data_IF_087127403960
#
_entry.id   IF_087127403960
#
_cell.length_a   1.000
_cell.length_b   1.000
_cell.length_c   1.000
_cell.angle_alpha   90.00
_cell.angle_beta   90.00
_cell.angle_gamma   90.00
#
_symmetry.space_group_name_H-M   'P 1'
#
loop_
_entity.id
_entity.type
_entity.pdbx_description
1 polymer ?
#
# COMPACT_ATOMS: atom_id res chain seq x y z
N UNK A 1 14.97 27.39 -10.79
CA UNK A 1 14.82 25.76 -10.15
C UNK A 1 13.11 25.76 -9.80
N UNK A 2 12.36 25.33 -10.81
CA UNK A 2 11.25 24.66 -10.82
C UNK A 2 11.07 23.71 -10.83
N UNK A 3 10.64 22.45 -9.63
CA UNK A 3 10.44 21.14 -10.00
C UNK A 3 9.12 21.08 -10.67
N UNK A 4 9.26 20.39 -11.75
CA UNK A 4 8.55 19.80 -13.07
C UNK A 4 8.30 18.31 -12.16
N UNK A 5 7.17 18.41 -11.39
CA UNK A 5 6.23 17.39 -10.90
C UNK A 5 5.55 16.11 -11.90
N UNK A 6 6.61 15.45 -12.24
CA UNK A 6 6.40 14.75 -13.01
C UNK A 6 4.63 13.76 -13.53
N UNK A 7 4.18 14.73 -14.11
CA UNK A 7 2.65 14.49 -14.49
C UNK A 7 2.48 12.63 -15.22
N UNK A 8 3.42 11.94 -14.56
CA UNK A 8 3.25 10.73 -15.29
C UNK A 8 3.45 9.73 -13.88
N UNK A 9 2.83 9.72 -13.06
CA UNK A 9 3.09 9.09 -11.69
C UNK A 9 1.70 8.39 -11.48
N UNK A 10 1.08 8.63 -12.76
CA UNK A 10 -0.78 7.66 -12.57
C UNK A 10 -1.20 6.74 -13.21
N UNK A 11 -0.17 6.45 -14.39
CA UNK A 11 -0.52 5.26 -15.27
C UNK A 11 -0.06 4.03 -15.34
N UNK A 12 0.78 3.81 -13.94
CA UNK A 12 0.92 1.98 -13.82
C UNK A 12 1.33 2.25 -12.30
N UNK A 13 0.79 2.04 -11.21
CA UNK A 13 1.10 1.55 -10.10
C UNK A 13 1.34 -0.05 -10.23
N UNK A 14 2.45 -0.08 -10.44
CA UNK A 14 3.40 -1.41 -10.50
C UNK A 14 3.33 -2.51 -9.53
N UNK A 15 2.91 -3.73 -10.47
CA UNK A 15 2.63 -4.94 -9.15
C UNK A 15 3.86 -4.69 -7.69
N UNK A 16 4.70 -4.11 -7.55
CA UNK A 16 6.16 -3.70 -6.67
C UNK A 16 5.31 -2.54 -6.22
N UNK A 17 5.05 -1.30 -6.83
CA UNK A 17 4.73 -0.27 -5.78
C UNK A 17 3.10 -1.07 -5.01
N UNK A 18 2.42 -1.81 -5.47
CA UNK A 18 1.06 -2.56 -4.84
C UNK A 18 1.62 -3.32 -3.44
N UNK A 19 2.79 -4.16 -3.70
CA UNK A 19 3.14 -4.75 -2.81
C UNK A 19 4.06 -4.01 -1.87
N UNK A 20 4.62 -3.00 -1.88
CA UNK A 20 5.45 -2.14 -0.89
C UNK A 20 3.99 -1.47 -0.17
N UNK A 21 3.05 -1.02 -0.56
CA UNK A 21 1.90 -0.10 -0.40
C UNK A 21 1.01 -1.03 0.90
N UNK A 22 1.08 -2.42 0.30
CA UNK A 22 0.39 -3.99 1.20
C UNK A 22 1.18 -4.02 2.17
N UNK A 23 2.68 -3.96 2.30
CA UNK A 23 3.12 -4.27 3.41
C UNK A 23 4.04 -3.43 4.32
N UNK A 24 3.71 -2.00 4.03
CA UNK A 24 3.40 -0.87 4.50
C UNK A 24 2.60 -1.39 5.67
N UNK A 25 1.30 -1.09 5.25
CA UNK A 25 0.30 -1.37 6.23
C UNK A 25 0.16 -2.54 6.97
N UNK A 26 0.69 -3.88 6.19
CA UNK A 26 0.98 -4.91 7.68
C UNK A 26 2.15 -4.73 8.79
N UNK A 27 3.10 -3.96 8.42
CA UNK A 27 4.24 -3.44 9.36
C UNK A 27 3.01 -2.72 10.52
N UNK A 28 2.32 -1.65 9.96
CA UNK A 28 1.84 -0.46 11.13
C UNK A 28 0.62 -1.43 11.61
N UNK A 29 -0.15 -2.46 11.18
CA UNK A 29 -1.02 -3.23 11.81
C UNK A 29 -0.34 -3.91 12.76
N UNK A 30 0.89 -4.62 12.35
CA UNK A 30 1.41 -5.53 13.22
C UNK A 30 1.79 -5.05 14.29
N UNK A 31 2.32 -3.72 14.24
CA UNK A 31 2.68 -2.83 15.25
C UNK A 31 1.95 -2.08 16.50
N UNK A 32 0.61 -2.21 15.48
CA UNK A 32 -0.72 -1.76 16.72
C UNK A 32 -1.42 -2.60 17.10
N UNK A 33 -1.12 -3.88 16.70
CA UNK A 33 -2.17 -5.11 17.33
C UNK A 33 -1.36 -5.95 18.22
N UNK A 34 0.14 -5.67 17.93
CA UNK A 34 1.06 -6.06 18.76
C UNK A 34 1.54 -7.89 18.29
N UNK A 35 0.75 -8.12 16.84
CA UNK A 35 1.48 -9.25 15.99
C UNK A 35 2.25 -9.40 15.20
N UNK A 36 2.67 -10.88 14.66
CA UNK A 36 3.56 -10.69 13.31
C UNK A 36 3.15 -10.12 11.98
N UNK A 37 4.24 -9.71 11.40
CA UNK A 37 3.86 -8.91 9.76
C UNK A 37 2.94 -10.33 9.32
N UNK A 38 3.20 -11.16 9.47
CA UNK A 38 2.97 -12.83 8.92
C UNK A 38 0.91 -12.24 9.02
N UNK A 39 0.84 -11.97 10.01
CA UNK A 39 -1.32 -11.99 10.72
C UNK A 39 -1.66 -10.93 9.81
N UNK A 40 -0.56 -9.95 10.22
CA UNK A 40 -1.11 -8.38 9.72
C UNK A 40 -1.45 -8.67 8.15
N UNK A 41 -0.98 -9.22 7.44
CA UNK A 41 -1.15 -9.41 6.04
C UNK A 41 -2.53 -9.48 5.12
N UNK A 42 -3.19 -9.96 6.12
CA UNK A 42 -4.66 -10.67 5.30
C UNK A 42 -5.65 -9.03 5.80
N UNK A 43 -5.22 -8.56 7.32
CA UNK A 43 -5.87 -6.85 7.03
C UNK A 43 -5.19 -5.84 6.44
N UNK A 44 -3.93 -5.81 6.10
CA UNK A 44 -3.55 -4.96 5.11
C UNK A 44 -3.88 -5.21 3.81
N UNK A 45 -4.11 -6.15 3.02
CA UNK A 45 -4.92 -6.51 2.01
C UNK A 45 -5.88 -5.82 2.06
N UNK A 46 -6.71 -6.75 3.46
CA UNK A 46 -8.04 -5.74 3.41
C UNK A 46 -7.97 -4.77 3.16
N UNK A 47 -7.51 -4.01 4.20
CA UNK A 47 -7.40 -2.43 3.92
C UNK A 47 -7.20 -1.88 2.81
N UNK A 48 -5.99 -2.35 1.63
CA UNK A 48 -5.17 -1.86 0.23
C UNK A 48 -7.09 -2.07 -0.10
N UNK A 49 -7.54 -3.42 -0.66
CA UNK A 49 -8.80 -3.50 -1.17
C UNK A 49 -9.93 -2.60 -0.75
N UNK A 50 -10.00 -2.09 0.09
CA UNK A 50 -11.12 -1.08 0.38
C UNK A 50 -10.28 0.65 -0.18
N UNK A 51 -9.45 0.56 -0.02
CA UNK A 51 -8.64 1.92 -0.36
C UNK A 51 -8.57 2.05 -1.79
N UNK A 52 -8.31 1.13 -2.20
CA UNK A 52 -7.90 0.87 -3.95
C UNK A 52 -8.74 0.36 -4.79
N UNK A 53 -9.92 -0.27 -4.34
CA UNK A 53 -11.11 -1.19 -5.42
C UNK A 53 -12.15 0.11 -5.77
N UNK A 54 -11.70 1.36 -5.74
CA UNK A 54 -12.47 2.39 -6.47
C UNK A 54 -11.51 2.32 -7.87
N UNK A 55 -10.16 2.18 -8.48
CA UNK A 55 -9.63 2.27 -9.50
C UNK A 55 -9.59 1.22 -10.01
N UNK A 56 -10.65 0.20 -10.49
CA UNK A 56 -10.81 -0.70 -10.95
C UNK A 56 -12.05 -0.70 -11.73
#
# INVERSE_FOLDING_TARGET
>A
MLYRVDRDKISNIGILECATLIRKLAQKIAKEKGIKEQEAWNDAVSVYKQKYRYLV
#
